data_IF_576454709203
#
_entry.id   IF_576454709203
#
_cell.length_a   1.000
_cell.length_b   1.000
_cell.length_c   1.000
_cell.angle_alpha   90.00
_cell.angle_beta   90.00
_cell.angle_gamma   90.00
#
_symmetry.space_group_name_H-M   'P 1'
#
loop_
_entity.id
_entity.type
_entity.pdbx_description
1 polymer ?
#
# COMPACT_ATOMS: atom_id res chain seq x y z
N UNK A 1 -4.19 22.56 -20.12
CA UNK A 1 -3.96 21.67 -21.23
C UNK A 1 -5.31 21.31 -21.83
N UNK A 2 -5.70 21.46 -22.84
CA UNK A 2 -6.90 21.06 -23.68
C UNK A 2 -6.84 19.46 -24.37
N UNK A 3 -8.14 18.54 -24.10
CA UNK A 3 -7.84 17.53 -24.93
C UNK A 3 -9.21 17.41 -25.47
N UNK A 4 -8.84 16.56 -26.84
CA UNK A 4 -10.55 16.03 -27.29
C UNK A 4 -11.07 14.96 -26.75
N UNK A 5 -11.81 15.37 -26.21
CA UNK A 5 -12.74 13.58 -25.42
C UNK A 5 -13.43 12.82 -27.04
N UNK A 6 -13.27 11.45 -26.43
CA UNK A 6 -14.17 10.11 -27.74
C UNK A 6 -15.30 11.16 -27.66
N UNK A 7 -16.29 11.75 -27.21
CA UNK A 7 -17.21 12.03 -27.97
C UNK A 7 -17.37 13.55 -28.52
N UNK A 8 -15.85 13.71 -29.32
CA UNK A 8 -15.38 14.79 -29.70
C UNK A 8 -16.02 16.65 -29.48
N UNK A 9 -15.94 16.26 -28.04
CA UNK A 9 -16.07 17.33 -27.54
C UNK A 9 -14.74 17.86 -26.67
N UNK A 10 -14.42 19.41 -26.43
CA UNK A 10 -13.17 19.98 -25.58
C UNK A 10 -13.27 20.10 -24.43
N UNK A 11 -12.44 19.54 -23.70
CA UNK A 11 -12.53 19.46 -22.20
C UNK A 11 -10.61 20.22 -21.73
N UNK A 12 -11.49 21.28 -21.33
CA UNK A 12 -10.33 21.91 -20.79
C UNK A 12 -10.52 21.05 -19.97
N UNK A 13 -9.10 20.97 -18.39
CA UNK A 13 -9.00 20.55 -17.56
C UNK A 13 -8.30 21.76 -16.39
N UNK A 14 -9.45 22.35 -15.78
CA UNK A 14 -8.75 23.61 -14.77
C UNK A 14 -8.38 23.09 -13.48
N UNK A 15 -6.92 23.64 -13.07
CA UNK A 15 -6.37 23.49 -12.11
C UNK A 15 -6.86 23.48 -10.90
N UNK A 16 -7.30 22.34 -10.09
CA UNK A 16 -7.82 22.31 -9.08
C UNK A 16 -9.49 22.05 -8.53
N UNK A 17 -10.06 21.73 -10.19
CA UNK A 17 -11.54 21.27 -10.39
C UNK A 17 -11.36 19.71 -9.97
N UNK A 18 -12.20 19.25 -9.01
CA UNK A 18 -12.14 17.85 -8.42
C UNK A 18 -13.44 17.12 -9.39
N UNK A 19 -12.72 16.30 -10.19
CA UNK A 19 -13.82 15.61 -10.93
C UNK A 19 -14.45 14.48 -9.98
N UNK A 20 -15.94 15.05 -10.22
CA UNK A 20 -17.48 14.00 -9.76
C UNK A 20 -17.05 12.93 -9.61
N UNK A 21 -16.66 11.99 -9.29
CA UNK A 21 -16.33 10.72 -9.43
C UNK A 21 -16.92 9.67 -8.75
N UNK A 22 -18.13 9.59 -9.24
CA UNK A 22 -18.89 8.63 -7.75
C UNK A 22 -17.97 7.52 -7.46
N UNK A 23 -18.69 6.90 -5.86
CA UNK A 23 -17.90 6.29 -5.73
C UNK A 23 -18.40 4.31 -6.63
N UNK A 24 -19.48 4.65 -6.81
CA UNK A 24 -19.73 3.33 -7.95
C UNK A 24 -18.53 3.36 -9.06
N UNK A 25 -18.10 4.67 -9.88
CA UNK A 25 -17.32 4.39 -10.87
C UNK A 25 -16.12 3.90 -10.18
N UNK A 26 -15.53 4.75 -9.13
CA UNK A 26 -13.99 3.92 -8.65
C UNK A 26 -14.19 2.64 -8.10
N UNK A 27 -15.45 2.18 -7.77
CA UNK A 27 -15.48 0.28 -7.93
C UNK A 27 -15.52 -0.58 -8.66
N UNK A 28 -15.80 0.02 -9.98
CA UNK A 28 -15.77 -0.18 -11.56
C UNK A 28 -14.01 0.01 -11.92
N UNK A 29 -13.33 0.94 -11.40
CA UNK A 29 -12.19 0.88 -12.09
C UNK A 29 -11.12 0.63 -11.08
N UNK A 30 -11.43 0.03 -9.88
CA UNK A 30 -10.98 -0.99 -8.80
C UNK A 30 -10.65 -2.40 -9.46
N UNK A 31 -11.90 -2.76 -9.66
CA UNK A 31 -12.25 -4.20 -10.61
C UNK A 31 -11.61 -4.36 -11.77
N UNK A 32 -11.76 -3.35 -12.85
CA UNK A 32 -11.21 -2.97 -14.25
C UNK A 32 -9.51 -3.19 -14.15
N UNK A 33 -8.63 -2.35 -13.17
CA UNK A 33 -7.76 -2.50 -12.96
C UNK A 33 -7.00 -3.78 -12.18
N UNK A 34 -7.46 -4.55 -11.24
CA UNK A 34 -7.53 -5.77 -11.17
C UNK A 34 -7.65 -6.96 -12.33
N UNK A 35 -8.50 -6.61 -12.93
CA UNK A 35 -8.55 -7.71 -14.38
C UNK A 35 -7.64 -7.42 -15.32
N UNK A 36 -6.92 -6.24 -15.36
CA UNK A 36 -6.17 -6.12 -16.38
C UNK A 36 -4.48 -6.53 -15.80
N UNK A 37 -4.24 -6.58 -14.33
CA UNK A 37 -2.87 -7.09 -13.75
C UNK A 37 -3.36 -8.74 -13.56
N UNK A 38 -4.31 -9.16 -13.45
CA UNK A 38 -4.52 -11.24 -13.12
C UNK A 38 -4.89 -11.41 -14.83
N UNK A 39 -4.79 -10.55 -16.07
CA UNK A 39 -4.24 -11.11 -17.29
C UNK A 39 -3.12 -10.94 -18.01
N UNK A 40 -2.40 -10.42 -17.19
CA UNK A 40 -0.82 -10.65 -17.86
C UNK A 40 0.15 -11.41 -17.44
N UNK A 41 0.12 -12.26 -16.27
CA UNK A 41 0.87 -13.27 -16.13
C UNK A 41 0.42 -14.87 -15.63
N UNK A 42 0.73 -15.28 -17.30
CA UNK A 42 1.09 -16.94 -17.39
C UNK A 42 2.18 -17.03 -17.67
N UNK A 43 3.55 -16.93 -16.90
CA UNK A 43 4.56 -17.52 -17.51
C UNK A 43 5.87 -17.53 -16.23
N UNK A 44 5.91 -18.59 -15.92
CA UNK A 44 7.14 -18.72 -14.51
C UNK A 44 8.10 -19.09 -15.81
N UNK A 45 9.38 -18.96 -15.06
CA UNK A 45 10.02 -19.81 -13.60
C UNK A 45 11.25 -19.43 -13.00
N UNK A 46 11.68 -20.18 -11.52
CA UNK A 46 12.55 -20.54 -11.07
C UNK A 46 13.07 -19.86 -9.66
N UNK A 47 13.22 -19.96 -9.04
CA UNK A 47 13.53 -20.29 -7.96
C UNK A 47 14.92 -19.16 -7.88
N UNK A 48 14.99 -18.23 -6.39
CA UNK A 48 16.09 -17.22 -6.10
C UNK A 48 16.51 -16.36 -4.90
N UNK A 49 16.10 -17.20 -3.73
CA UNK A 49 16.77 -16.99 -2.46
C UNK A 49 16.28 -15.93 -1.48
N UNK A 50 15.48 -16.15 -0.25
CA UNK A 50 15.86 -15.88 0.87
C UNK A 50 14.50 -16.00 1.71
N UNK A 51 14.88 -17.13 2.61
CA UNK A 51 15.86 -17.50 3.36
C UNK A 51 15.38 -16.81 4.85
N UNK A 52 14.99 -17.85 5.54
CA UNK A 52 15.14 -17.56 7.67
C UNK A 52 13.63 -17.21 8.15
N UNK A 53 13.11 -18.67 8.69
CA UNK A 53 12.36 -18.42 10.03
C UNK A 53 11.30 -18.16 10.28
N UNK A 54 10.31 -19.47 10.45
CA UNK A 54 9.18 -19.43 10.76
C UNK A 54 9.07 -18.45 12.29
N UNK A 55 8.97 -17.31 12.35
CA UNK A 55 8.53 -16.66 13.33
C UNK A 55 7.71 -15.58 12.45
N UNK A 56 6.85 -15.23 13.36
CA UNK A 56 6.12 -13.77 13.04
C UNK A 56 7.05 -12.88 12.90
N UNK A 57 7.65 -12.60 11.73
CA UNK A 57 8.76 -11.95 11.87
C UNK A 57 8.07 -9.94 11.82
N UNK A 58 8.43 -9.67 12.97
CA UNK A 58 7.37 -8.01 13.05
C UNK A 58 7.72 -7.58 11.99
N UNK A 59 9.04 -7.62 11.28
CA UNK A 59 9.30 -6.63 10.02
C UNK A 59 8.46 -6.82 8.41
N UNK A 60 7.82 -7.82 9.11
CA UNK A 60 6.14 -7.85 7.69
C UNK A 60 5.46 -6.87 8.51
N UNK A 61 4.69 -6.56 9.48
CA UNK A 61 3.67 -6.06 10.22
C UNK A 61 3.93 -4.61 9.84
N UNK A 62 2.68 -3.92 9.69
CA UNK A 62 2.20 -2.57 9.58
C UNK A 62 3.05 -1.91 10.26
N UNK A 63 3.69 -0.50 10.48
CA UNK A 63 3.79 0.76 11.48
C UNK A 63 2.16 0.73 12.37
N UNK A 64 1.71 0.34 12.12
CA UNK A 64 0.01 -0.27 12.31
C UNK A 64 0.43 -0.89 13.78
N UNK A 65 0.49 -1.86 13.10
CA UNK A 65 0.44 -3.26 14.17
C UNK A 65 1.74 -3.38 14.85
N UNK A 66 3.12 -2.37 14.65
CA UNK A 66 3.66 -2.25 15.49
C UNK A 66 3.82 -1.49 16.55
N UNK A 67 3.17 -0.42 16.13
CA UNK A 67 2.79 0.59 17.21
C UNK A 67 1.24 -0.28 18.33
N UNK A 68 0.54 -0.97 17.97
CA UNK A 68 -0.06 -1.95 18.74
C UNK A 68 0.28 -2.94 19.48
N UNK A 69 1.64 -3.25 18.57
CA UNK A 69 2.51 -4.86 19.38
C UNK A 69 2.92 -4.19 20.43
N UNK A 70 3.55 -2.93 20.49
CA UNK A 70 3.91 -1.92 21.17
C UNK A 70 3.60 -2.00 22.58
N UNK A 71 2.35 -0.97 22.54
CA UNK A 71 1.13 -0.98 23.69
C UNK A 71 1.11 -2.68 24.08
N UNK A 72 0.54 -3.07 23.44
CA UNK A 72 0.15 -4.30 24.20
C UNK A 72 1.41 -4.79 25.31
N UNK A 73 2.58 -4.71 24.73
CA UNK A 73 3.55 -5.50 25.44
C UNK A 73 4.06 -4.16 26.21
N UNK A 74 3.80 -2.88 26.58
CA UNK A 74 3.90 -1.47 26.86
C UNK A 74 5.30 -1.27 26.83
N UNK A 75 5.70 -1.16 25.57
CA UNK A 75 6.61 -0.93 25.15
C UNK A 75 6.62 0.55 24.50
N UNK A 76 7.36 1.48 25.29
CA UNK A 76 7.25 2.90 24.83
C UNK A 76 8.29 3.18 23.25
N UNK A 77 7.56 3.46 22.68
CA UNK A 77 7.48 3.64 21.02
C UNK A 77 7.28 5.05 20.75
N UNK A 78 8.24 6.04 20.21
CA UNK A 78 7.53 7.26 18.92
C UNK A 78 6.66 6.87 18.50
N UNK A 79 5.21 7.28 18.46
CA UNK A 79 4.52 7.37 17.02
C UNK A 79 4.57 7.67 15.77
N UNK A 80 5.38 8.88 15.95
CA UNK A 80 5.99 9.95 14.68
C UNK A 80 7.37 9.25 14.29
N UNK A 81 8.01 8.20 15.09
CA UNK A 81 9.05 7.85 14.38
C UNK A 81 8.93 6.97 12.75
N UNK A 82 9.88 6.89 11.65
CA UNK A 82 10.03 5.85 11.25
C UNK A 82 9.66 4.28 11.49
N UNK A 83 9.00 3.53 10.29
CA UNK A 83 8.83 2.24 10.82
C UNK A 83 9.90 1.63 11.29
N UNK A 84 11.24 1.39 10.73
CA UNK A 84 12.17 1.14 11.00
C UNK A 84 13.01 1.04 12.92
N UNK A 85 12.41 2.60 12.90
CA UNK A 85 12.47 2.85 14.10
C UNK A 85 11.78 2.53 15.74
N UNK A 86 10.92 2.12 15.35
CA UNK A 86 9.69 1.52 16.05
C UNK A 86 10.04 -0.08 16.07
N UNK A 87 10.71 -0.71 15.10
CA UNK A 87 10.57 -1.72 14.94
C UNK A 87 12.24 -1.99 15.90
N UNK A 88 13.25 -1.18 15.41
CA UNK A 88 14.29 -1.82 16.15
C UNK A 88 14.14 -1.61 18.03
N UNK A 89 13.23 -0.70 18.23
CA UNK A 89 13.00 0.16 19.44
C UNK A 89 12.29 -1.85 20.33
N UNK A 90 10.92 -1.90 19.43
CA UNK A 90 10.42 -2.70 19.62
C UNK A 90 11.21 -4.37 19.87
N UNK A 91 12.66 -4.50 18.96
CA UNK A 91 13.08 -5.77 18.96
C UNK A 91 14.42 -5.90 20.39
N UNK A 92 14.64 -4.32 20.72
CA UNK A 92 15.76 -4.10 21.40
C UNK A 92 14.64 -3.96 22.99
N UNK A 93 13.31 -4.20 23.03
CA UNK A 93 12.30 -4.27 24.55
C UNK A 93 12.49 -5.48 24.48
N UNK A 94 12.49 -6.75 23.75
CA UNK A 94 12.30 -8.52 23.03
C UNK A 94 13.34 -9.27 23.75
N UNK A 95 14.19 -8.49 23.98
CA UNK A 95 15.83 -9.37 24.07
C UNK A 95 16.16 -9.32 25.80
#
# INVERSE_FOLDING_TARGET
>A
MTIATDAGTSRQFVKGEKPDVSASEFGRLKRAKAAVLAGAETSEPVEGNQGGDKGESLDDMTKAELLAYAEANQIEVDPKAAKAVVLATIKAAAE
#
